data_IF_380707003430
#
_entry.id   IF_380707003430
#
_cell.length_a   1.000
_cell.length_b   1.000
_cell.length_c   1.000
_cell.angle_alpha   90.00
_cell.angle_beta   90.00
_cell.angle_gamma   90.00
#
_symmetry.space_group_name_H-M   'P 1'
#
loop_
_entity.id
_entity.type
_entity.pdbx_description
1 polymer ?
#
# COMPACT_ATOMS: atom_id res chain seq x y z
N UNK A 1 -28.21 -5.51 17.06
CA UNK A 1 -27.37 -3.80 16.39
C UNK A 1 -26.06 -3.48 16.94
N UNK A 2 -26.02 -3.38 18.73
CA UNK A 2 -24.60 -2.65 18.69
C UNK A 2 -23.59 -3.33 18.92
N UNK A 3 -23.86 -4.92 18.70
CA UNK A 3 -23.17 -6.22 18.46
C UNK A 3 -22.10 -6.03 16.99
N UNK A 4 -23.13 -5.55 15.95
CA UNK A 4 -22.35 -5.25 14.18
C UNK A 4 -21.78 -3.68 14.55
N UNK A 5 -22.13 -3.10 14.92
CA UNK A 5 -21.41 -1.55 14.93
C UNK A 5 -20.06 -2.12 15.41
N UNK A 6 -19.79 -2.71 16.82
CA UNK A 6 -18.73 -2.23 17.52
C UNK A 6 -17.31 -3.52 16.23
N UNK A 7 -18.37 -4.30 15.65
CA UNK A 7 -17.09 -5.15 14.27
C UNK A 7 -16.94 -4.13 13.55
N UNK A 8 -17.51 -3.08 12.79
CA UNK A 8 -17.12 -2.28 11.78
C UNK A 8 -16.18 -1.14 12.28
N UNK A 9 -16.37 -0.30 13.36
CA UNK A 9 -15.64 0.54 14.24
C UNK A 9 -14.02 -0.36 14.20
N UNK A 10 -13.60 -1.45 14.54
CA UNK A 10 -12.67 -1.68 15.06
C UNK A 10 -11.79 -1.70 13.37
N UNK A 11 -12.79 -1.98 12.23
CA UNK A 11 -11.98 -2.29 10.85
C UNK A 11 -11.64 -1.11 10.33
N UNK A 12 -12.02 0.39 10.89
CA UNK A 12 -12.24 1.32 10.72
C UNK A 12 -10.72 1.83 11.13
N UNK A 13 -10.88 1.45 12.31
CA UNK A 13 -9.62 2.10 13.28
C UNK A 13 -8.24 1.19 12.68
N UNK A 14 -8.28 -0.23 12.38
CA UNK A 14 -7.47 -0.65 11.57
C UNK A 14 -7.29 -0.18 10.49
N UNK A 15 -8.26 0.21 9.60
CA UNK A 15 -7.66 1.05 8.06
C UNK A 15 -7.14 1.95 8.16
N UNK A 16 -7.44 2.86 9.34
CA UNK A 16 -6.88 4.39 9.41
C UNK A 16 -5.61 4.30 10.22
N UNK A 17 -5.45 2.95 10.87
CA UNK A 17 -4.31 2.85 11.83
C UNK A 17 -2.71 2.25 10.64
N UNK A 18 -2.74 1.12 9.53
CA UNK A 18 -2.37 0.71 8.65
C UNK A 18 -2.19 1.63 7.90
N UNK A 19 -3.38 2.72 7.05
CA UNK A 19 -2.91 3.72 6.51
C UNK A 19 -2.18 4.56 6.54
N UNK A 20 -2.30 5.38 7.95
CA UNK A 20 -1.40 6.40 8.61
C UNK A 20 -0.18 5.77 8.43
N UNK A 21 0.42 5.05 9.12
CA UNK A 21 1.33 4.40 9.55
C UNK A 21 2.50 3.92 8.13
N UNK A 22 1.51 3.19 7.25
CA UNK A 22 2.36 2.76 5.98
C UNK A 22 2.72 4.06 5.13
N UNK A 23 1.64 5.30 4.99
CA UNK A 23 2.09 6.54 4.46
C UNK A 23 3.22 7.35 5.05
N UNK A 24 3.35 6.93 6.29
CA UNK A 24 4.46 7.80 6.87
C UNK A 24 5.67 7.30 6.55
N UNK A 25 5.95 5.64 6.20
CA UNK A 25 7.03 5.09 6.30
C UNK A 25 7.47 5.39 4.53
N UNK A 26 6.50 5.38 3.73
CA UNK A 26 6.04 5.77 2.32
C UNK A 26 6.99 6.86 2.28
N UNK A 27 6.37 7.90 2.80
CA UNK A 27 7.25 9.59 2.71
C UNK A 27 8.65 9.37 3.18
N UNK A 28 8.68 9.11 4.38
CA UNK A 28 10.26 8.91 4.86
C UNK A 28 11.05 8.27 3.65
N UNK A 29 10.95 7.11 3.30
CA UNK A 29 11.01 5.91 2.32
C UNK A 29 11.37 6.97 1.08
N UNK A 30 10.46 7.83 0.75
CA UNK A 30 10.74 8.08 -0.67
C UNK A 30 12.08 9.52 -0.93
N UNK A 31 12.29 9.90 0.51
CA UNK A 31 13.68 10.62 0.60
C UNK A 31 14.42 9.87 0.00
N UNK A 32 14.77 8.98 0.62
CA UNK A 32 15.71 7.33 -0.05
C UNK A 32 15.97 7.66 -2.15
N UNK A 33 15.04 8.08 -2.62
CA UNK A 33 15.07 7.79 -3.75
C UNK A 33 14.66 9.13 -4.73
N UNK A 34 15.16 10.15 -3.97
CA UNK A 34 14.81 11.82 -4.51
C UNK A 34 15.82 11.82 -6.03
N UNK A 35 17.09 11.01 -6.12
CA UNK A 35 17.77 11.12 -7.30
C UNK A 35 17.05 10.68 -8.81
N UNK A 36 16.11 9.92 -7.99
CA UNK A 36 15.55 9.00 -9.88
C UNK A 36 13.86 9.07 -9.23
N UNK A 37 13.49 9.81 -8.23
CA UNK A 37 11.74 9.65 -8.37
C UNK A 37 11.48 11.55 -7.62
N UNK A 38 10.50 12.01 -8.24
CA UNK A 38 10.43 13.24 -7.73
C UNK A 38 9.78 13.46 -6.59
N UNK A 39 10.58 13.90 -5.60
CA UNK A 39 9.66 14.63 -4.14
C UNK A 39 8.60 15.18 -4.49
N UNK A 40 7.30 14.46 -4.09
CA UNK A 40 5.80 15.23 -4.11
C UNK A 40 5.81 15.80 -2.53
N UNK A 41 4.80 16.68 -2.31
CA UNK A 41 4.25 17.24 -1.06
C UNK A 41 4.29 16.42 -0.37
N UNK A 42 4.33 16.81 0.78
CA UNK A 42 3.82 16.33 2.51
C UNK A 42 3.10 14.87 2.31
N UNK A 43 1.84 15.35 1.68
CA UNK A 43 0.97 14.58 1.28
C UNK A 43 0.46 13.65 0.67
N UNK A 44 1.77 13.78 -0.22
CA UNK A 44 1.82 12.69 -1.59
C UNK A 44 1.09 11.17 -1.12
N UNK A 45 1.92 10.70 -0.40
CA UNK A 45 1.48 9.18 -0.05
C UNK A 45 0.59 8.67 0.92
N UNK A 46 0.35 9.64 1.44
CA UNK A 46 -0.86 9.56 2.29
C UNK A 46 -2.22 9.46 1.48
N UNK A 47 -2.25 10.44 0.21
CA UNK A 47 -3.43 10.52 -0.47
C UNK A 47 -3.32 9.25 -1.88
N UNK A 48 -1.92 8.88 -2.14
CA UNK A 48 -2.48 7.63 -2.81
C UNK A 48 -2.48 6.54 -1.97
N UNK A 49 -1.94 5.74 -0.87
CA UNK A 49 -2.45 4.91 -0.40
C UNK A 49 -4.26 5.09 0.09
N UNK A 50 -4.54 5.94 0.72
CA UNK A 50 -5.50 6.23 0.68
C UNK A 50 -6.66 6.36 -0.23
N UNK A 51 -6.32 6.55 -1.59
CA UNK A 51 -6.79 6.79 -3.16
C UNK A 51 -7.17 5.29 -3.62
N UNK A 52 -5.87 4.40 -2.79
CA UNK A 52 -5.57 2.75 -3.43
C UNK A 52 -6.80 2.15 -2.52
N UNK A 53 -6.93 2.23 -1.27
CA UNK A 53 -8.01 1.79 -0.18
C UNK A 53 -9.56 2.42 -0.50
N UNK A 54 -9.77 3.51 -0.83
CA UNK A 54 -11.35 3.98 -2.02
C UNK A 54 -11.18 3.16 -3.30
N UNK A 55 -9.98 3.40 -3.97
CA UNK A 55 -10.41 2.40 -5.39
C UNK A 55 -10.60 1.48 -5.43
N UNK A 56 -9.98 0.52 -4.90
CA UNK A 56 -10.15 -0.40 -4.76
C UNK A 56 -11.56 -1.10 -3.58
N UNK A 57 -11.63 -0.25 -2.99
CA UNK A 57 -12.91 -0.38 -2.24
C UNK A 57 -14.20 -0.37 -3.18
N UNK A 58 -14.35 0.88 -3.53
CA UNK A 58 -15.81 0.80 -4.70
C UNK A 58 -15.48 -0.94 -5.66
N UNK A 59 -14.69 -0.74 -6.23
CA UNK A 59 -14.13 -2.07 -7.08
C UNK A 59 -15.17 -3.47 -6.79
N UNK A 60 -14.59 -3.53 -4.89
CA UNK A 60 -15.23 -4.73 -4.49
C UNK A 60 -16.29 -4.15 -4.12
N UNK A 61 -17.11 -3.37 -4.26
CA UNK A 61 -18.74 -2.97 -2.99
C UNK A 61 -19.19 -3.19 -4.39
N UNK A 62 -18.45 -3.11 -5.79
CA UNK A 62 -19.34 -3.26 -7.25
C UNK A 62 -19.70 -5.10 -7.31
N UNK A 63 -17.78 -5.48 -7.41
CA UNK A 63 -17.80 -7.04 -7.42
C UNK A 63 -18.44 -8.02 -6.61
N UNK A 64 -17.99 -7.63 -5.16
CA UNK A 64 -18.29 -8.74 -4.13
C UNK A 64 -18.28 -8.29 -3.16
N UNK A 65 -19.53 -7.38 -2.98
CA UNK A 65 -19.57 -6.50 -1.11
C UNK A 65 -19.55 -7.11 -0.14
N UNK A 66 -20.18 -8.43 -0.22
CA UNK A 66 -19.62 -9.41 1.23
C UNK A 66 -18.66 -9.55 1.70
N UNK A 67 -17.60 -9.08 0.96
CA UNK A 67 -15.92 -9.48 0.89
C UNK A 67 -15.56 -8.21 1.17
N UNK A 68 -15.82 -7.05 1.07
CA UNK A 68 -15.35 -5.58 1.45
C UNK A 68 -14.17 -5.62 2.20
N UNK A 69 -14.78 -5.94 3.33
CA UNK A 69 -14.14 -5.47 5.29
C UNK A 69 -12.81 -6.61 4.92
N UNK A 70 -13.33 -7.53 4.45
CA UNK A 70 -12.31 -8.80 5.03
C UNK A 70 -11.56 -8.46 3.86
N UNK A 71 -11.81 -8.23 2.62
CA UNK A 71 -10.40 -7.66 1.07
C UNK A 71 -9.44 -6.42 1.85
N UNK A 72 -10.42 -5.69 2.17
CA UNK A 72 -9.97 -4.17 2.69
C UNK A 72 -8.54 -4.08 3.37
N UNK A 73 -9.38 -4.94 4.64
CA UNK A 73 -8.21 -5.36 5.43
C UNK A 73 -7.08 -5.99 5.78
N UNK A 74 -7.07 -7.38 4.58
CA UNK A 74 -6.45 -7.68 3.64
C UNK A 74 -4.92 -7.32 2.64
N UNK A 75 -5.51 -6.35 2.34
CA UNK A 75 -5.13 -6.01 1.38
C UNK A 75 -3.70 -4.56 1.81
N UNK A 76 -4.66 -3.91 3.21
CA UNK A 76 -3.93 -3.09 4.24
C UNK A 76 -3.08 -3.68 4.85
N UNK A 77 -2.96 -4.81 5.23
CA UNK A 77 -2.08 -6.37 6.29
C UNK A 77 -1.05 -5.70 5.14
N UNK A 78 -1.17 -6.51 4.27
CA UNK A 78 0.07 -6.47 3.28
C UNK A 78 0.81 -4.95 2.56
N UNK A 79 0.07 -4.14 2.73
CA UNK A 79 0.70 -2.92 2.72
C UNK A 79 1.72 -2.65 4.06
N UNK A 80 0.50 -2.51 4.73
CA UNK A 80 1.15 -2.18 6.28
C UNK A 80 2.86 -3.09 6.50
N UNK A 81 2.53 -4.41 6.18
CA UNK A 81 3.60 -5.57 6.61
C UNK A 81 5.21 -5.11 5.41
N UNK A 82 4.30 -4.64 4.28
CA UNK A 82 5.45 -4.25 2.66
C UNK A 82 6.27 -3.19 3.58
N UNK A 83 5.59 -1.85 4.35
CA UNK A 83 5.93 -0.80 5.09
C UNK A 83 7.28 -1.03 6.13
N UNK A 84 6.78 -1.93 7.12
CA UNK A 84 7.51 -2.89 8.34
C UNK A 84 8.82 -3.26 6.80
N UNK A 85 8.83 -3.99 6.02
CA UNK A 85 10.09 -4.38 5.51
C UNK A 85 10.57 -3.23 4.60
N UNK A 86 10.48 -2.37 4.86
CA UNK A 86 10.94 -1.03 4.41
C UNK A 86 11.66 -0.05 5.78
N UNK A 87 11.26 -0.54 6.72
CA UNK A 87 12.00 0.08 7.61
C UNK A 87 13.45 0.19 8.12
N UNK A 88 13.98 -1.70 7.65
CA UNK A 88 15.42 -1.74 7.58
C UNK A 88 15.57 -0.93 7.11
N UNK A 89 15.68 -0.87 5.19
CA UNK A 89 16.29 0.15 4.65
C UNK A 89 16.58 1.71 5.39
N UNK A 90 15.61 2.28 5.76
CA UNK A 90 15.92 3.63 6.31
C UNK A 90 16.59 3.68 7.63
N UNK A 91 16.83 2.72 8.69
CA UNK A 91 17.86 2.32 9.45
C UNK A 91 19.46 2.30 8.81
N UNK A 92 19.42 1.18 7.68
CA UNK A 92 20.46 1.33 7.38
C UNK A 92 21.39 2.63 6.70
N UNK A 93 20.56 3.26 6.04
CA UNK A 93 20.67 4.60 5.44
C UNK A 93 20.68 5.41 6.46
N UNK A 94 20.37 5.33 7.92
CA UNK A 94 21.13 6.32 9.01
C UNK A 94 22.70 5.72 9.20
N UNK A 95 23.25 4.59 9.09
CA UNK A 95 24.48 3.96 9.58
C UNK A 95 25.23 4.28 8.57
N UNK A 96 24.46 4.29 6.97
CA UNK A 96 25.89 3.92 6.28
C UNK A 96 25.71 5.05 4.76
N UNK A 97 25.86 5.37 3.90
CA UNK A 97 25.80 6.30 2.88
C UNK A 97 25.80 4.88 1.57
N UNK A 98 24.43 4.68 1.42
CA UNK A 98 24.61 3.91 0.26
C UNK A 98 24.09 4.46 -0.97
N UNK A 99 24.97 3.99 -2.13
CA UNK A 99 23.80 4.63 -3.76
C UNK A 99 22.44 4.10 -3.40
N UNK A 100 21.82 5.36 -3.67
CA UNK A 100 20.01 5.72 -4.12
C UNK A 100 19.88 4.04 -5.11
N UNK A 101 20.69 3.67 -5.98
CA UNK A 101 20.40 2.74 -6.82
C UNK A 101 19.68 0.96 -5.94
N UNK A 102 20.49 1.33 -5.20
CA UNK A 102 20.33 -0.23 -4.10
C UNK A 102 18.94 0.09 -3.14
N UNK A 103 18.19 1.23 -2.80
CA UNK A 103 16.93 1.61 -2.18
C UNK A 103 16.03 1.81 -2.94
N UNK A 104 16.23 2.05 -4.20
CA UNK A 104 15.34 1.45 -5.35
C UNK A 104 15.06 -0.43 -5.70
N UNK A 105 16.23 -1.20 -5.56
CA UNK A 105 16.12 -2.15 -6.09
C UNK A 105 15.65 -2.79 -4.70
N UNK A 106 15.95 -2.45 -3.42
CA UNK A 106 15.21 -2.98 -2.37
C UNK A 106 13.65 -3.14 -1.93
N UNK A 107 12.90 -1.32 -2.72
CA UNK A 107 11.69 -1.31 -2.36
C UNK A 107 11.27 -1.97 -3.84
N UNK A 108 11.84 -2.27 -4.92
CA UNK A 108 11.08 -2.97 -5.76
C UNK A 108 11.08 -4.62 -5.16
N UNK A 109 11.79 -4.98 -4.69
CA UNK A 109 11.79 -6.33 -4.13
C UNK A 109 10.52 -6.35 -3.20
N UNK A 110 10.36 -5.52 -1.95
CA UNK A 110 9.75 -5.81 -1.05
C UNK A 110 8.51 -5.38 -1.72
N UNK A 111 7.86 -4.09 -2.75
CA UNK A 111 6.65 -3.99 -3.93
C UNK A 111 6.51 -5.67 -4.57
N UNK A 112 7.59 -6.26 -5.05
CA UNK A 112 7.31 -7.17 -5.90
C UNK A 112 6.61 -8.16 -4.63
N UNK A 113 7.04 -9.04 -3.42
CA UNK A 113 6.61 -9.66 -2.44
C UNK A 113 5.20 -9.59 -2.12
N UNK A 114 5.21 -7.74 -1.92
CA UNK A 114 3.55 -7.67 -1.77
C UNK A 114 2.54 -7.99 -2.39
N UNK A 115 3.07 -7.80 -3.87
CA UNK A 115 2.21 -8.06 -4.97
C UNK A 115 1.99 -9.67 -5.52
N UNK A 116 2.92 -10.23 -5.06
CA UNK A 116 3.13 -11.99 -4.62
C UNK A 116 1.82 -12.16 -3.71
N UNK A 117 2.09 -11.74 -2.92
CA UNK A 117 1.35 -11.88 -0.89
C UNK A 117 -0.68 -11.20 -1.68
N UNK A 118 -0.25 -10.55 -2.48
CA UNK A 118 -1.74 -9.87 -2.70
C UNK A 118 -2.29 -10.76 -3.58
N UNK A 119 -2.09 -11.48 -4.65
CA UNK A 119 -2.56 -12.27 -5.29
C UNK A 119 -2.59 -13.56 -4.97
N UNK A 120 -1.78 -13.88 -3.59
CA UNK A 120 -2.34 -15.45 -3.09
C UNK A 120 -3.58 -15.18 -1.93
N UNK A 121 -3.29 -13.45 -1.65
CA UNK A 121 -4.63 -13.62 -0.71
C UNK A 121 -5.81 -13.63 -1.26
N UNK A 122 -5.83 -12.76 -2.60
CA UNK A 122 -7.32 -12.65 -3.31
C UNK A 122 -7.54 -13.96 -3.87
N UNK A 123 -6.44 -14.99 -4.12
CA UNK A 123 -7.19 -16.08 -4.36
C UNK A 123 -7.56 -16.82 -3.19
N UNK A 124 -7.15 -16.80 -2.06
CA UNK A 124 -7.66 -17.40 -0.60
C UNK A 124 -9.17 -16.97 -0.13
N UNK A 125 -9.50 -15.58 -1.04
CA UNK A 125 -10.82 -14.90 -1.03
C UNK A 125 -11.77 -15.24 -1.36
N UNK A 126 -11.36 -15.93 -2.58
CA UNK A 126 -12.41 -16.09 -3.80
C UNK A 126 -12.51 -15.23 -5.00
N UNK A 127 -11.67 -14.43 -4.78
CA UNK A 127 -11.78 -12.77 -5.76
C UNK A 127 -10.93 -13.18 -6.85
N UNK A 128 -10.64 -14.15 -7.28
CA UNK A 128 -9.52 -14.18 -8.57
C UNK A 128 -8.85 -13.07 -8.87
N UNK A 129 -8.52 -12.98 -9.77
CA UNK A 129 -7.35 -12.01 -10.19
C UNK A 129 -8.21 -10.72 -10.50
N UNK A 130 -9.21 -10.47 -10.39
CA UNK A 130 -9.77 -8.54 -10.44
C UNK A 130 -8.95 -7.85 -9.76
N UNK A 131 -9.32 -8.43 -8.21
CA UNK A 131 -8.84 -7.17 -7.57
C UNK A 131 -6.93 -7.06 -7.78
N UNK A 132 -6.19 -7.93 -7.97
CA UNK A 132 -4.86 -7.72 -8.16
C UNK A 132 -4.59 -7.19 -9.52
N UNK A 133 -5.35 -6.80 -10.56
CA UNK A 133 -5.20 -6.59 -11.93
C UNK A 133 -5.33 -5.19 -11.26
N UNK A 134 -6.76 -4.68 -11.28
CA UNK A 134 -7.05 -3.88 -10.66
C UNK A 134 -6.13 -3.19 -9.77
N UNK A 135 -5.58 -3.45 -8.87
CA UNK A 135 -4.31 -2.93 -8.17
C UNK A 135 -3.45 -2.57 -8.42
N UNK A 136 -3.03 -3.50 -9.55
CA UNK A 136 -1.22 -3.16 -10.28
C UNK A 136 -2.13 -1.77 -10.87
N UNK A 137 -2.80 -1.68 -11.72
CA UNK A 137 -3.38 -0.49 -12.78
C UNK A 137 -3.06 0.51 -11.95
N UNK A 138 -4.07 1.03 -10.30
CA UNK A 138 -4.10 1.88 -9.66
C UNK A 138 -2.16 2.17 -9.59
N UNK A 139 -1.30 1.64 -9.54
CA UNK A 139 -0.08 1.68 -9.05
C UNK A 139 0.70 2.21 -10.40
N UNK A 140 -0.07 1.55 -11.41
CA UNK A 140 0.70 2.13 -12.47
C UNK A 140 0.47 3.79 -13.34
N UNK A 141 -1.02 3.52 -12.83
CA UNK A 141 -1.46 5.03 -13.11
C UNK A 141 -0.80 5.95 -12.18
N UNK A 142 -0.69 6.11 -10.95
CA UNK A 142 0.56 6.53 -10.28
C UNK A 142 1.61 7.19 -10.27
N UNK A 143 1.78 6.12 -10.78
CA UNK A 143 3.64 6.04 -11.41
C UNK A 143 4.10 6.76 -12.65
N UNK A 144 2.77 6.85 -13.18
CA UNK A 144 2.33 7.75 -14.85
C UNK A 144 2.24 8.89 -14.31
N UNK A 145 1.31 9.29 -13.17
CA UNK A 145 1.34 10.74 -12.89
C UNK A 145 2.72 11.11 -11.94
N UNK A 146 2.92 10.62 -11.09
CA UNK A 146 4.37 11.11 -10.63
C UNK A 146 4.95 11.76 -11.52
N UNK A 147 5.78 10.70 -12.22
CA UNK A 147 6.86 10.98 -13.97
C UNK A 147 6.43 11.96 -14.67
N UNK A 148 5.18 12.51 -14.72
CA UNK A 148 4.54 13.40 -15.97
C UNK A 148 4.25 15.05 -15.09
N UNK A 149 4.23 14.75 -13.79
CA UNK A 149 4.12 16.12 -12.98
C UNK A 149 5.73 16.40 -12.70
#
# INVERSE_FOLDING_TARGET
MKTLQKHISYRIAYLLLTWFTTSYILTAYAHLLTDYVPLGGKYREYLICGGQIIFQGLIILVYKKEKLWDYLGNMMTISFAGSILLTPGLIVNHFFDIDPVMYILYFMLVAGLMFLEHIRRSKLLQLGWLMSITWAIYRLIVLGLIFNI
#
